data_IF_322201212683
#
_entry.id   IF_322201212683
#
_cell.length_a   1.000
_cell.length_b   1.000
_cell.length_c   1.000
_cell.angle_alpha   90.00
_cell.angle_beta   90.00
_cell.angle_gamma   90.00
#
_symmetry.space_group_name_H-M   'P 1'
#
loop_
_entity.id
_entity.type
_entity.pdbx_description
1 polymer ?
#
# COMPACT_ATOMS: atom_id res chain seq x y z
N UNK A 1 -13.76 -7.90 -6.61
CA UNK A 1 -13.57 -8.92 -6.36
C UNK A 1 -14.48 -9.79 -5.42
N UNK A 2 -14.71 -10.43 -4.49
CA UNK A 2 -15.91 -11.01 -3.71
C UNK A 2 -15.16 -10.67 -2.54
N UNK A 3 -16.48 -10.36 -1.44
CA UNK A 3 -15.29 -9.76 0.08
C UNK A 3 -14.52 -10.96 0.61
N UNK A 4 -15.11 -11.88 0.49
CA UNK A 4 -14.66 -13.49 1.44
C UNK A 4 -13.06 -13.60 0.87
N UNK A 5 -12.72 -13.44 -0.51
CA UNK A 5 -11.61 -13.73 -1.16
C UNK A 5 -10.67 -12.63 -0.61
N UNK A 6 -11.10 -11.24 -0.84
CA UNK A 6 -10.08 -10.19 -0.11
C UNK A 6 -9.98 -10.64 1.17
N UNK A 7 -10.62 -11.01 2.06
CA UNK A 7 -10.66 -10.66 3.20
C UNK A 7 -9.77 -12.21 3.51
N UNK A 8 -9.84 -13.31 2.91
CA UNK A 8 -8.58 -14.10 3.10
C UNK A 8 -7.25 -13.71 2.51
N UNK A 9 -7.08 -13.02 1.61
CA UNK A 9 -5.83 -12.76 0.80
C UNK A 9 -5.34 -11.79 1.64
N UNK A 10 -6.12 -10.78 2.40
CA UNK A 10 -5.78 -9.82 3.29
C UNK A 10 -5.17 -10.32 4.72
N UNK A 11 -5.37 -11.25 5.17
CA UNK A 11 -4.80 -12.13 5.97
C UNK A 11 -4.16 -12.66 6.15
N UNK A 12 -3.40 -13.40 4.84
CA UNK A 12 -2.67 -14.13 4.33
C UNK A 12 -1.35 -13.13 4.44
N UNK A 13 -1.51 -12.19 3.47
CA UNK A 13 -1.11 -11.09 3.54
C UNK A 13 0.05 -10.33 4.75
N UNK A 14 -1.28 -9.98 5.42
CA UNK A 14 -0.18 -9.70 6.76
C UNK A 14 0.02 -10.89 7.38
N UNK A 15 0.10 -12.26 7.76
CA UNK A 15 0.65 -12.89 8.46
C UNK A 15 1.79 -12.92 7.71
N UNK A 16 2.31 -12.90 6.49
CA UNK A 16 3.80 -13.06 6.02
C UNK A 16 4.71 -11.38 6.35
N UNK A 17 3.46 -10.34 6.54
CA UNK A 17 4.04 -9.25 6.45
C UNK A 17 5.03 -9.02 8.38
N UNK A 18 4.56 -9.90 8.55
CA UNK A 18 4.93 -10.22 10.10
C UNK A 18 5.84 -11.33 10.42
N UNK A 19 6.51 -11.72 9.36
CA UNK A 19 7.44 -12.67 9.67
C UNK A 19 8.88 -11.69 9.76
N UNK A 20 9.34 -12.24 10.72
CA UNK A 20 10.76 -11.68 11.22
C UNK A 20 11.73 -11.67 10.01
N UNK A 21 12.01 -12.78 9.41
CA UNK A 21 13.00 -12.92 8.34
C UNK A 21 12.57 -11.81 7.06
N UNK A 22 11.28 -12.19 6.82
CA UNK A 22 10.96 -11.29 6.00
C UNK A 22 10.72 -9.67 6.38
N UNK A 23 10.74 -8.90 7.32
CA UNK A 23 10.65 -8.19 7.99
C UNK A 23 12.34 -7.39 8.38
N UNK A 24 13.05 -8.38 8.36
CA UNK A 24 14.71 -8.00 8.57
C UNK A 24 15.05 -7.47 6.97
N UNK A 25 14.44 -8.61 5.99
CA UNK A 25 14.97 -8.07 4.59
C UNK A 25 14.39 -6.87 3.87
N UNK A 26 13.07 -6.33 4.34
CA UNK A 26 12.78 -5.57 4.42
C UNK A 26 13.21 -3.93 4.99
N UNK A 27 13.57 -4.24 6.16
CA UNK A 27 14.14 -3.08 6.63
C UNK A 27 15.79 -3.02 6.14
N UNK A 28 16.16 -3.67 5.76
CA UNK A 28 17.76 -3.64 5.16
C UNK A 28 17.90 -3.11 3.40
N UNK A 29 16.80 -3.49 3.10
CA UNK A 29 16.40 -2.40 1.99
C UNK A 29 15.60 -0.93 2.31
N UNK A 30 15.77 -1.05 2.89
CA UNK A 30 14.96 0.88 3.58
C UNK A 30 13.72 0.61 3.68
N UNK A 31 12.97 -0.31 3.40
CA UNK A 31 11.39 -0.67 3.39
C UNK A 31 11.03 -0.97 4.67
N UNK A 32 9.89 -0.34 4.97
CA UNK A 32 8.58 -0.89 5.95
C UNK A 32 7.82 -1.58 5.57
N UNK A 33 7.88 -2.90 5.99
CA UNK A 33 6.95 -3.82 5.76
C UNK A 33 5.60 -3.76 6.75
N UNK A 34 4.83 -3.04 6.52
CA UNK A 34 3.50 -2.93 7.18
C UNK A 34 2.22 -3.04 6.47
N UNK A 35 1.42 -4.29 7.65
CA UNK A 35 0.34 -4.98 7.07
C UNK A 35 -0.79 -3.16 7.12
N UNK A 36 -1.80 -3.63 6.74
CA UNK A 36 -2.93 -2.70 6.90
C UNK A 36 -4.38 -3.75 6.71
N UNK A 37 -5.49 -2.75 6.85
CA UNK A 37 -6.91 -3.30 6.43
C UNK A 37 -7.16 -2.98 5.02
N UNK A 38 -8.19 -3.76 4.09
CA UNK A 38 -8.21 -3.57 3.28
C UNK A 38 -9.50 -2.23 2.83
N UNK A 39 -9.71 -1.41 4.23
CA UNK A 39 -10.33 -0.23 3.74
C UNK A 39 -9.32 0.79 3.90
N UNK A 40 -8.35 0.67 4.80
CA UNK A 40 -7.20 1.54 5.21
C UNK A 40 -6.59 1.54 3.38
N UNK A 41 -6.19 0.07 2.91
CA UNK A 41 -5.50 0.58 2.07
C UNK A 41 -6.42 1.15 0.83
N UNK A 42 -7.56 1.16 0.35
CA UNK A 42 -7.98 1.73 -0.27
C UNK A 42 -8.51 3.39 0.03
N UNK A 43 -8.43 3.78 1.48
CA UNK A 43 -8.21 5.25 1.41
C UNK A 43 -7.00 5.79 1.06
N UNK A 44 -5.79 5.04 1.68
CA UNK A 44 -4.26 5.31 1.43
C UNK A 44 -5.06 5.41 -0.20
N UNK A 45 -4.93 4.92 -0.80
CA UNK A 45 -4.71 4.86 -2.64
C UNK A 45 -5.45 6.42 -3.08
N UNK A 46 -6.58 6.49 -2.55
CA UNK A 46 -7.41 7.36 -3.14
C UNK A 46 -6.98 8.71 -2.54
N UNK A 47 -6.11 8.93 -1.58
CA UNK A 47 -5.80 10.08 -0.58
C UNK A 47 -4.58 10.43 -2.16
N UNK A 48 -3.47 9.14 -1.74
CA UNK A 48 -2.44 9.43 -2.70
C UNK A 48 -2.82 9.68 -4.31
N UNK A 49 -3.78 9.36 -4.75
CA UNK A 49 -4.17 9.70 -5.87
C UNK A 49 -4.62 11.58 -6.24
N UNK A 50 -5.39 11.77 -5.00
CA UNK A 50 -5.72 12.87 -5.38
C UNK A 50 -4.44 14.49 -4.72
N UNK A 51 -3.63 13.39 -3.69
CA UNK A 51 -2.55 14.08 -3.34
C UNK A 51 -1.43 14.37 -4.72
N UNK A 52 -1.31 13.40 -5.57
CA UNK A 52 -0.24 13.59 -6.64
C UNK A 52 -0.91 13.97 -8.16
N UNK A 53 -1.81 14.02 -7.93
CA UNK A 53 -2.77 15.02 -8.95
C UNK A 53 -3.12 16.42 -8.89
N UNK A 54 -3.44 16.27 -7.77
CA UNK A 54 -2.57 18.07 -6.89
C UNK A 54 -1.18 18.59 -7.56
N UNK A 55 -0.38 17.62 -7.04
CA UNK A 55 1.09 18.59 -7.45
C UNK A 55 1.63 18.20 -8.90
N UNK A 56 0.95 16.99 -9.92
CA UNK A 56 1.62 17.41 -10.92
C UNK A 56 1.08 19.02 -12.11
N UNK A 57 -0.51 19.18 -11.55
CA UNK A 57 -1.02 20.10 -12.15
C UNK A 57 -0.23 21.54 -11.68
N UNK A 58 0.20 21.46 -10.23
CA UNK A 58 0.74 22.87 -9.57
C UNK A 58 2.33 22.61 -9.94
N UNK A 59 2.68 21.62 -10.29
CA UNK A 59 3.85 21.23 -11.12
C UNK A 59 4.35 21.97 -12.43
N UNK A 60 2.84 22.03 -13.28
CA UNK A 60 2.66 21.98 -14.58
C UNK A 60 3.56 20.83 -15.52
N UNK A 61 3.46 19.66 -15.45
CA UNK A 61 3.91 18.47 -15.54
C UNK A 61 2.61 18.17 -16.68
N UNK A 62 3.24 18.23 -18.36
CA UNK A 62 2.57 17.41 -19.06
C UNK A 62 2.06 16.10 -18.68
N UNK A 63 0.76 15.47 -18.81
CA UNK A 63 0.57 14.01 -19.01
C UNK A 63 0.77 13.73 -20.17
N UNK A 64 1.72 12.78 -20.35
CA UNK A 64 1.92 11.76 -21.30
C UNK A 64 0.56 11.06 -21.87
#
# INVERSE_FOLDING_TARGET
>A
MPADTLAILNQHINAALSDAKLQATASALGMDARGSTPEEMRERMAADVKKWAAVIDKAGIEKQ
#
